data_IF_096052955509
#
_entry.id   IF_096052955509
#
_cell.length_a   1.000
_cell.length_b   1.000
_cell.length_c   1.000
_cell.angle_alpha   90.00
_cell.angle_beta   90.00
_cell.angle_gamma   90.00
#
_symmetry.space_group_name_H-M   'P 1'
#
loop_
_entity.id
_entity.type
_entity.pdbx_description
1 polymer ?
#
# COMPACT_ATOMS: atom_id res chain seq x y z
N UNK A 1 18.67 12.54 4.51
CA UNK A 1 17.57 13.07 3.85
C UNK A 1 17.74 14.37 3.88
N UNK A 2 17.72 14.62 2.09
CA UNK A 2 17.84 15.69 1.23
C UNK A 2 16.75 16.74 1.44
N UNK A 3 17.14 17.57 2.61
CA UNK A 3 16.01 18.89 2.38
C UNK A 3 15.17 19.26 1.51
N UNK A 4 14.03 18.83 0.87
CA UNK A 4 13.26 18.59 0.10
C UNK A 4 12.44 20.05 0.31
N UNK A 5 12.99 21.61 0.47
CA UNK A 5 12.69 22.86 0.99
C UNK A 5 12.36 23.42 -0.55
N UNK A 6 12.35 22.97 -1.35
CA UNK A 6 12.14 23.33 -2.36
C UNK A 6 10.61 22.60 -3.61
N UNK A 7 10.05 21.91 -2.86
CA UNK A 7 8.69 21.05 -3.36
C UNK A 7 7.56 22.00 -3.17
N UNK A 8 7.04 22.45 -3.92
CA UNK A 8 5.66 22.87 -3.91
C UNK A 8 4.40 21.61 -3.11
N UNK A 9 3.26 22.68 -2.83
CA UNK A 9 2.45 21.39 -2.52
C UNK A 9 1.76 20.79 -3.57
N UNK A 10 1.69 20.84 -5.07
CA UNK A 10 1.60 20.09 -5.97
C UNK A 10 2.26 19.09 -5.58
N UNK A 11 4.06 19.80 -5.88
CA UNK A 11 4.75 18.37 -5.65
C UNK A 11 4.56 17.45 -5.03
N UNK A 12 4.51 17.58 -3.64
CA UNK A 12 4.32 16.77 -2.24
C UNK A 12 2.91 16.29 -2.84
N UNK A 13 1.79 16.70 -3.30
CA UNK A 13 0.62 15.90 -3.82
C UNK A 13 0.93 14.73 -4.54
N UNK A 14 1.95 14.99 -5.89
CA UNK A 14 2.32 14.34 -6.83
C UNK A 14 3.46 12.94 -5.78
N UNK A 15 3.86 13.66 -5.33
CA UNK A 15 4.71 12.43 -4.91
C UNK A 15 3.84 11.31 -3.94
N UNK A 16 3.12 11.95 -2.88
CA UNK A 16 2.22 11.00 -2.41
C UNK A 16 1.61 10.50 -2.81
N UNK A 17 0.63 10.56 -3.96
CA UNK A 17 0.10 9.85 -4.79
C UNK A 17 1.12 8.90 -5.89
N UNK A 18 2.41 9.20 -5.88
CA UNK A 18 3.29 7.68 -7.03
C UNK A 18 3.53 7.10 -5.81
N UNK A 19 3.92 7.48 -4.41
CA UNK A 19 4.37 6.36 -3.66
C UNK A 19 2.66 5.33 -3.17
N UNK A 20 1.73 6.16 -3.13
CA UNK A 20 0.42 5.30 -2.98
C UNK A 20 0.12 4.24 -4.38
N UNK A 21 0.20 4.74 -5.01
CA UNK A 21 0.14 3.94 -6.26
C UNK A 21 1.26 2.81 -6.48
N UNK A 22 2.84 2.75 -5.96
CA UNK A 22 3.18 2.07 -6.28
C UNK A 22 3.04 0.86 -4.89
N UNK A 23 2.77 1.64 -3.50
CA UNK A 23 2.70 0.55 -2.66
C UNK A 23 1.48 -0.67 -2.61
N UNK A 24 0.27 0.37 -3.56
CA UNK A 24 -0.81 -0.64 -3.82
C UNK A 24 -0.45 -1.48 -4.48
N UNK A 25 0.12 -1.58 -5.90
CA UNK A 25 0.58 -2.03 -6.73
C UNK A 25 1.99 -3.15 -6.26
N UNK A 26 2.44 -2.83 -5.28
CA UNK A 26 3.52 -3.54 -4.89
C UNK A 26 2.74 -5.20 -3.95
N UNK A 27 1.74 -4.29 -2.71
CA UNK A 27 1.22 -5.37 -2.20
C UNK A 27 0.21 -6.23 -3.26
N UNK A 28 -0.30 -5.37 -4.53
CA UNK A 28 -1.35 -6.77 -4.90
C UNK A 28 -0.03 -7.83 -5.34
N UNK A 29 1.00 -7.66 -6.17
CA UNK A 29 1.79 -8.74 -6.47
C UNK A 29 1.95 -9.84 -5.29
N UNK A 30 2.17 -9.28 -4.23
CA UNK A 30 2.53 -9.98 -3.20
C UNK A 30 1.39 -10.92 -2.77
N UNK A 31 0.13 -10.42 -2.77
CA UNK A 31 -1.17 -11.02 -2.62
C UNK A 31 -1.37 -12.39 -3.48
N UNK A 32 -0.88 -11.81 -4.76
CA UNK A 32 -0.69 -12.75 -6.47
C UNK A 32 0.26 -14.00 -6.41
N UNK A 33 1.21 -13.45 -5.79
CA UNK A 33 2.26 -14.82 -5.55
C UNK A 33 2.27 -15.57 -4.53
N UNK A 34 1.22 -15.17 -3.81
CA UNK A 34 0.40 -16.47 -2.66
C UNK A 34 -0.72 -16.88 -3.02
N UNK A 35 -0.96 -17.06 -4.16
CA UNK A 35 -2.43 -17.09 -5.15
C UNK A 35 -3.96 -16.77 -4.56
N UNK A 36 -3.56 -15.42 -4.26
CA UNK A 36 -4.97 -14.29 -3.99
C UNK A 36 -5.28 -13.66 -4.80
N UNK A 37 -6.33 -14.03 -5.49
CA UNK A 37 -6.67 -12.86 -6.57
C UNK A 37 -6.68 -11.18 -5.79
N UNK A 38 -6.33 -10.14 -6.16
CA UNK A 38 -7.39 -9.42 -5.73
C UNK A 38 -7.10 -8.15 -6.75
N UNK A 39 -7.77 -7.30 -6.70
CA UNK A 39 -8.41 -5.75 -7.62
C UNK A 39 -8.42 -5.08 -6.26
N UNK A 40 -7.67 -3.76 -6.93
CA UNK A 40 -8.19 -1.67 -6.25
C UNK A 40 -9.06 -1.96 -7.11
N UNK A 41 -10.00 -0.80 -6.21
CA UNK A 41 -11.22 0.51 -6.55
C UNK A 41 -10.47 0.94 -7.41
N UNK A 42 -11.31 1.73 -8.64
CA UNK A 42 -10.90 2.80 -9.78
C UNK A 42 -10.89 3.76 -9.94
N UNK A 43 -11.14 5.05 -9.72
CA UNK A 43 -10.81 6.44 -9.48
C UNK A 43 -9.89 6.61 -8.02
N UNK A 44 -10.12 8.02 -7.77
CA UNK A 44 -9.28 8.50 -6.79
C UNK A 44 -10.19 8.88 -5.83
N UNK A 45 -10.57 7.68 -4.78
CA UNK A 45 -11.17 8.09 -3.72
C UNK A 45 -10.49 8.28 -2.12
N UNK A 46 -11.00 9.63 -1.71
CA UNK A 46 -10.10 10.49 -0.64
C UNK A 46 -10.17 9.63 0.75
N UNK A 47 -10.88 8.23 0.38
CA UNK A 47 -10.81 7.43 1.51
C UNK A 47 -9.78 6.36 1.13
N UNK A 48 -9.06 6.25 0.38
CA UNK A 48 -8.05 5.63 -0.28
C UNK A 48 -8.31 4.31 -1.02
N UNK A 49 -7.30 3.81 -1.41
CA UNK A 49 -7.93 2.54 -2.34
C UNK A 49 -8.19 1.25 -1.18
N UNK A 50 -9.31 0.84 -1.74
CA UNK A 50 -10.25 -0.72 -1.02
C UNK A 50 -9.37 -2.00 -2.27
N UNK A 51 -9.02 -2.99 -1.34
CA UNK A 51 -8.51 -4.44 -2.04
C UNK A 51 -9.92 -4.72 -1.89
N UNK A 52 -10.60 -5.73 -2.77
CA UNK A 52 -11.07 -6.74 -3.62
C UNK A 52 -10.08 -8.00 -3.54
N UNK A 53 -10.87 -8.91 -2.70
CA UNK A 53 -10.26 -10.70 -2.62
C UNK A 53 -11.69 -11.16 -2.23
N UNK A 54 -11.65 -12.42 -2.42
CA UNK A 54 -12.80 -13.96 -1.72
C UNK A 54 -12.62 -13.58 -0.65
N UNK A 55 -13.97 -13.60 -0.01
CA UNK A 55 -14.04 -13.57 1.29
C UNK A 55 -13.30 -14.20 2.41
N UNK A 56 -12.97 -15.90 1.91
CA UNK A 56 -12.64 -16.72 2.33
C UNK A 56 -10.93 -16.51 2.72
N UNK A 57 -10.43 -15.66 1.62
CA UNK A 57 -8.79 -15.00 2.13
C UNK A 57 -8.42 -14.31 2.99
N UNK A 58 -9.91 -13.44 3.56
CA UNK A 58 -9.76 -12.66 4.84
C UNK A 58 -8.78 -12.81 5.36
N UNK A 59 -8.39 -14.12 6.08
CA UNK A 59 -7.57 -14.51 7.69
C UNK A 59 -6.16 -14.36 6.50
N UNK A 60 -5.95 -14.69 5.55
CA UNK A 60 -4.48 -15.17 5.05
C UNK A 60 -3.65 -13.58 4.32
N UNK A 61 -4.81 -12.77 4.01
CA UNK A 61 -4.48 -11.85 3.73
C UNK A 61 -4.09 -10.59 4.60
N UNK A 62 -4.71 -10.97 5.59
CA UNK A 62 -4.34 -9.95 7.21
C UNK A 62 -3.24 -10.61 7.60
N UNK A 63 -3.08 -11.60 7.70
CA UNK A 63 -1.94 -12.47 7.80
C UNK A 63 -0.68 -11.84 7.14
N UNK A 64 -0.72 -11.51 5.68
CA UNK A 64 0.35 -11.92 4.97
C UNK A 64 0.67 -9.64 4.85
N UNK A 65 -0.52 -9.23 5.42
CA UNK A 65 -0.42 -7.70 5.26
C UNK A 65 0.40 -7.11 7.33
N UNK A 66 0.20 -7.97 8.00
CA UNK A 66 0.76 -7.69 9.11
C UNK A 66 2.35 -8.13 8.99
N UNK A 67 2.79 -9.32 8.32
CA UNK A 67 4.02 -9.84 7.85
C UNK A 67 4.81 -8.69 7.19
N UNK A 68 4.34 -7.70 6.11
CA UNK A 68 5.13 -7.07 5.64
C UNK A 68 4.82 -5.66 6.57
N UNK A 69 4.43 -5.54 7.33
CA UNK A 69 4.06 -4.28 8.55
C UNK A 69 5.20 -4.90 9.06
N UNK A 70 5.51 -6.17 9.98
CA UNK A 70 6.28 -6.39 10.92
C UNK A 70 7.70 -6.49 10.40
N UNK A 71 8.08 -6.77 8.85
CA UNK A 71 9.25 -6.40 8.01
C UNK A 71 9.85 -5.28 7.95
N UNK A 72 8.69 -4.17 7.67
CA UNK A 72 9.11 -2.64 7.15
C UNK A 72 8.81 -1.87 8.61
N UNK A 73 8.32 -2.25 9.08
CA UNK A 73 7.94 -1.49 10.62
C UNK A 73 8.29 -1.68 11.76
N UNK A 74 8.77 -2.58 11.89
CA UNK A 74 9.16 -3.31 13.28
C UNK A 74 10.53 -2.49 13.54
N UNK A 75 10.90 -2.15 13.25
CA UNK A 75 12.28 -1.21 13.60
C UNK A 75 12.24 0.66 14.37
N UNK A 76 10.34 0.59 14.87
CA UNK A 76 10.19 1.71 15.27
C UNK A 76 10.29 1.13 16.82
N UNK A 77 11.20 1.29 17.73
CA UNK A 77 11.24 1.52 18.53
C UNK A 77 10.55 2.36 19.27
N UNK A 78 9.75 2.14 20.49
CA UNK A 78 9.18 3.08 21.38
C UNK A 78 9.25 3.77 22.17
#
# INVERSE_FOLDING_TARGET
>A
MTDQNWMTDEDKMIHHYTIHRDLVGWVIQQLESQGIACERTRGNDPGGDILYFCPEDEPRVKEIIREINDVYNSNQDP
#
